data_IF_937604322275
#
_entry.id   IF_937604322275
#
_cell.length_a   1.000
_cell.length_b   1.000
_cell.length_c   1.000
_cell.angle_alpha   90.00
_cell.angle_beta   90.00
_cell.angle_gamma   90.00
#
_symmetry.space_group_name_H-M   'P 1'
#
loop_
_entity.id
_entity.type
_entity.pdbx_description
1 polymer ?
#
# COMPACT_ATOMS: atom_id res chain seq x y z
N UNK A 1 1.73 -1.98 44.64
CA UNK A 1 1.10 -1.16 43.80
C UNK A 1 1.62 -2.44 42.32
N UNK A 2 0.17 -3.15 42.43
CA UNK A 2 0.22 -3.79 41.26
C UNK A 2 -0.22 -2.76 39.60
N UNK A 3 0.45 -3.07 38.53
CA UNK A 3 0.38 -2.19 37.13
C UNK A 3 -0.53 -3.77 37.12
N UNK A 4 -1.90 -2.76 36.55
CA UNK A 4 -2.94 -3.51 36.28
C UNK A 4 -2.43 -4.13 34.59
N UNK A 5 -1.99 -4.99 33.92
CA UNK A 5 -2.62 -5.52 32.52
C UNK A 5 -3.46 -5.34 31.73
N UNK A 6 -3.49 -3.95 31.38
CA UNK A 6 -4.97 -3.60 30.15
C UNK A 6 -3.90 -4.47 28.82
N UNK A 7 -5.24 -5.39 28.86
CA UNK A 7 -4.42 -6.07 27.64
C UNK A 7 -5.41 -5.28 26.19
N UNK A 8 -4.83 -4.39 25.64
CA UNK A 8 -5.27 -4.10 24.32
C UNK A 8 -5.81 -5.10 23.14
N UNK A 9 -6.84 -5.39 23.22
CA UNK A 9 -7.76 -6.28 22.27
C UNK A 9 -8.48 -5.67 21.20
N UNK A 10 -9.16 -6.07 20.33
CA UNK A 10 -9.72 -5.71 19.04
C UNK A 10 -10.86 -5.39 18.77
N UNK A 11 -11.57 -5.40 20.21
CA UNK A 11 -12.73 -4.38 20.51
C UNK A 11 -12.47 -3.01 21.25
N UNK A 12 -10.77 -2.71 21.38
CA UNK A 12 -10.59 -1.21 21.33
C UNK A 12 -10.54 -0.37 20.19
N UNK A 13 -10.22 -0.80 19.00
CA UNK A 13 -10.14 -0.98 17.85
C UNK A 13 -11.47 -0.21 16.85
N UNK A 14 -12.75 -1.00 17.53
CA UNK A 14 -13.78 -1.12 16.70
C UNK A 14 -14.90 0.08 17.45
N UNK A 15 -14.33 1.38 16.32
CA UNK A 15 -15.41 2.30 16.94
C UNK A 15 -17.17 2.14 16.24
N UNK A 16 -18.02 2.39 17.40
CA UNK A 16 -19.41 2.12 17.59
C UNK A 16 -20.17 3.26 18.22
N UNK A 17 -21.17 3.52 17.85
CA UNK A 17 -22.30 4.65 18.56
C UNK A 17 -23.14 3.47 19.25
N UNK A 18 -22.79 2.22 19.93
CA UNK A 18 -23.61 1.31 20.36
C UNK A 18 -23.46 2.01 22.14
N UNK A 19 -25.14 1.89 22.51
CA UNK A 19 -25.01 2.31 24.02
C UNK A 19 -25.12 0.65 25.06
N UNK A 20 -25.08 0.55 26.17
CA UNK A 20 -25.52 -0.43 26.66
C UNK A 20 -27.33 -0.25 27.00
N UNK A 21 -27.40 -1.62 26.52
CA UNK A 21 -28.77 -2.09 26.90
C UNK A 21 -29.12 -2.87 28.15
N UNK A 22 -29.01 -1.74 29.19
CA UNK A 22 -29.46 -2.19 30.65
C UNK A 22 -31.06 -2.52 30.70
N UNK A 23 -31.99 -2.10 29.81
CA UNK A 23 -33.14 -2.85 30.23
C UNK A 23 -33.58 -3.41 28.86
N UNK A 24 -34.41 -4.46 28.71
CA UNK A 24 -34.97 -5.45 28.10
C UNK A 24 -34.55 -6.91 27.79
N UNK A 25 -35.01 -7.57 27.86
CA UNK A 25 -34.92 -9.53 27.48
C UNK A 25 -33.79 -10.11 27.47
N UNK A 26 -32.85 -8.97 26.84
CA UNK A 26 -31.15 -9.40 26.49
C UNK A 26 -30.38 -8.12 26.93
N UNK A 27 -29.58 -8.78 28.20
CA UNK A 27 -28.96 -7.61 28.84
C UNK A 27 -27.26 -7.50 28.37
N UNK A 28 -27.30 -6.62 27.01
CA UNK A 28 -25.33 -6.77 26.23
C UNK A 28 -24.91 -5.11 26.60
N UNK A 29 -24.41 -5.70 27.40
CA UNK A 29 -22.81 -4.68 27.10
C UNK A 29 -22.69 -4.25 25.61
N UNK A 30 -21.66 -2.87 26.00
CA UNK A 30 -20.96 -2.42 24.65
C UNK A 30 -19.73 -3.10 24.16
N UNK A 31 -18.91 -3.71 25.33
CA UNK A 31 -18.00 -5.08 24.85
C UNK A 31 -19.08 -6.12 23.83
N UNK A 32 -20.32 -6.60 24.65
CA UNK A 32 -20.97 -7.36 24.19
C UNK A 32 -21.18 -7.38 22.66
N UNK A 33 -21.56 -5.99 22.22
CA UNK A 33 -21.69 -5.73 21.17
C UNK A 33 -20.60 -5.67 19.92
N UNK A 34 -19.43 -5.09 20.55
CA UNK A 34 -18.56 -5.03 20.12
C UNK A 34 -18.16 -6.81 19.03
N UNK A 35 -17.55 -7.66 20.07
CA UNK A 35 -17.32 -8.79 20.12
C UNK A 35 -17.85 -9.33 18.92
N UNK A 36 -19.27 -9.65 19.25
CA UNK A 36 -20.24 -10.01 18.53
C UNK A 36 -20.39 -9.49 17.05
N UNK A 37 -19.84 -7.76 16.76
CA UNK A 37 -19.65 -7.43 15.29
C UNK A 37 -18.34 -8.06 14.68
N UNK A 38 -17.37 -8.12 15.51
CA UNK A 38 -16.04 -9.12 15.40
C UNK A 38 -16.83 -10.52 14.70
N UNK A 39 -16.97 -11.11 15.81
CA UNK A 39 -17.48 -12.21 15.55
C UNK A 39 -18.14 -12.38 13.98
N UNK A 40 -19.43 -11.68 13.86
CA UNK A 40 -20.30 -11.56 12.30
C UNK A 40 -19.19 -11.65 11.20
N UNK A 41 -18.67 -10.26 11.22
CA UNK A 41 -17.46 -9.74 10.16
C UNK A 41 -16.52 -10.86 9.93
N UNK A 42 -15.82 -11.92 10.54
CA UNK A 42 -15.07 -12.55 10.35
C UNK A 42 -16.32 -13.97 9.44
N UNK A 43 -17.24 -14.54 10.76
CA UNK A 43 -18.47 -15.23 10.10
C UNK A 43 -18.37 -14.92 8.31
N UNK A 44 -18.73 -13.73 8.13
CA UNK A 44 -18.81 -13.34 6.76
C UNK A 44 -17.84 -13.70 5.76
N UNK A 45 -16.14 -13.26 6.53
CA UNK A 45 -15.27 -13.05 5.63
C UNK A 45 -14.76 -14.79 5.37
N UNK A 46 -15.09 -15.75 6.31
CA UNK A 46 -15.60 -17.22 5.95
C UNK A 46 -16.21 -17.33 4.93
N UNK A 47 -17.26 -16.95 5.07
CA UNK A 47 -17.93 -17.39 3.77
C UNK A 47 -17.75 -16.74 2.57
N UNK A 48 -17.05 -15.61 2.37
CA UNK A 48 -16.72 -14.94 1.32
C UNK A 48 -15.12 -16.01 1.12
N UNK A 49 -14.50 -16.96 1.60
CA UNK A 49 -13.66 -17.66 1.35
C UNK A 49 -12.42 -16.91 1.50
N UNK A 50 -12.29 -15.56 2.30
CA UNK A 50 -10.92 -15.12 2.59
C UNK A 50 -10.55 -15.91 3.60
N UNK A 51 -11.22 -16.54 4.53
CA UNK A 51 -10.54 -16.74 5.62
C UNK A 51 -10.70 -18.19 5.86
N UNK A 52 -10.14 -19.01 6.38
CA UNK A 52 -10.60 -20.03 7.45
C UNK A 52 -11.08 -20.00 8.85
N UNK A 53 -12.29 -20.25 9.27
CA UNK A 53 -12.68 -20.04 10.78
C UNK A 53 -12.37 -21.69 10.48
N UNK A 54 -11.58 -22.24 11.94
CA UNK A 54 -11.67 -23.85 12.45
C UNK A 54 -13.25 -23.59 13.41
N UNK A 55 -13.58 -25.09 13.42
CA UNK A 55 -14.57 -25.41 14.75
C UNK A 55 -13.99 -26.25 15.30
N UNK A 56 -14.27 -26.36 16.60
CA UNK A 56 -14.17 -27.16 17.66
C UNK A 56 -14.82 -28.89 17.30
N UNK A 57 -14.75 -29.75 18.29
CA UNK A 57 -15.51 -31.03 18.57
C UNK A 57 -16.60 -30.58 18.35
N UNK A 58 -17.11 -29.52 19.09
CA UNK A 58 -18.79 -29.61 19.23
C UNK A 58 -19.02 -28.63 18.15
N UNK A 59 -18.61 -28.31 16.85
CA UNK A 59 -18.99 -27.29 15.95
C UNK A 59 -19.40 -25.66 16.44
N UNK A 60 -18.39 -25.65 17.07
CA UNK A 60 -18.17 -23.71 17.87
C UNK A 60 -16.92 -23.03 17.34
N UNK A 61 -17.41 -22.39 16.26
CA UNK A 61 -16.29 -21.57 15.76
C UNK A 61 -15.26 -20.88 16.46
N UNK A 62 -13.66 -21.32 16.54
CA UNK A 62 -12.80 -20.22 17.35
C UNK A 62 -12.25 -19.56 16.24
N UNK A 63 -13.07 -18.19 16.63
CA UNK A 63 -12.73 -17.24 16.31
C UNK A 63 -11.29 -16.31 16.93
N UNK A 64 -10.37 -16.90 17.47
CA UNK A 64 -9.23 -16.48 17.59
C UNK A 64 -7.98 -17.61 16.99
N UNK A 65 -8.57 -18.54 16.15
CA UNK A 65 -7.55 -19.12 15.65
C UNK A 65 -7.93 -19.17 14.28
N UNK A 66 -8.46 -17.87 13.56
CA UNK A 66 -8.58 -17.77 12.24
C UNK A 66 -7.45 -17.38 10.84
N UNK A 67 -7.41 -18.34 10.11
CA UNK A 67 -6.12 -17.83 8.94
C UNK A 67 -6.72 -17.26 8.04
N UNK A 68 -5.86 -16.71 7.56
CA UNK A 68 -5.80 -15.75 6.05
C UNK A 68 -5.78 -16.58 4.87
N UNK A 69 -6.85 -16.42 3.94
CA UNK A 69 -6.65 -17.28 2.68
C UNK A 69 -6.29 -16.04 1.67
N UNK A 70 -5.51 -16.61 0.59
CA UNK A 70 -4.78 -15.57 -0.35
C UNK A 70 -5.72 -14.99 -1.21
N UNK A 71 -5.79 -13.54 -1.41
CA UNK A 71 -6.98 -12.72 -1.65
C UNK A 71 -6.63 -13.09 -3.31
N UNK A 72 -5.75 -13.57 -4.08
CA UNK A 72 -5.27 -13.11 -5.74
C UNK A 72 -5.52 -14.68 -5.73
N UNK A 73 -6.16 -15.30 -5.60
CA UNK A 73 -7.05 -16.92 -5.96
C UNK A 73 -7.99 -16.65 -6.59
N UNK A 74 -8.66 -17.35 -7.69
CA UNK A 74 -9.94 -17.13 -8.28
C UNK A 74 -11.42 -17.74 -7.12
N UNK A 75 -11.94 -16.37 -7.52
CA UNK A 75 -13.45 -16.31 -6.43
C UNK A 75 -14.20 -18.22 -6.33
N UNK A 76 -13.46 -18.99 -7.05
CA UNK A 76 -14.09 -20.25 -6.95
C UNK A 76 -13.16 -21.18 -7.12
N UNK A 77 -12.63 -21.35 -5.83
CA UNK A 77 -11.77 -22.94 -5.54
C UNK A 77 -11.13 -22.65 -4.20
N UNK A 78 -10.75 -23.76 -3.75
CA UNK A 78 -10.29 -23.68 -2.32
C UNK A 78 -8.84 -22.54 -2.10
N UNK A 79 -8.97 -21.34 -1.78
CA UNK A 79 -7.85 -20.08 -1.99
C UNK A 79 -6.81 -20.81 -0.80
N UNK A 80 -5.13 -20.80 -1.05
CA UNK A 80 -4.57 -21.39 -0.44
C UNK A 80 -4.58 -20.53 1.01
N UNK A 81 -3.76 -20.88 2.38
CA UNK A 81 -3.88 -20.14 3.06
C UNK A 81 -2.46 -18.73 3.03
N UNK A 82 -2.55 -17.67 3.27
CA UNK A 82 -1.58 -16.58 2.88
C UNK A 82 -0.80 -17.10 4.17
N UNK A 83 0.56 -16.98 3.88
CA UNK A 83 1.67 -17.46 3.97
C UNK A 83 2.59 -16.05 3.87
N UNK A 84 3.03 -15.74 5.26
CA UNK A 84 3.77 -14.72 5.44
C UNK A 84 5.19 -15.28 4.03
N UNK A 85 5.40 -14.33 3.31
CA UNK A 85 6.76 -14.66 2.61
C UNK A 85 7.92 -15.22 3.82
N UNK A 86 8.36 -16.22 3.05
CA UNK A 86 9.62 -17.02 3.85
C UNK A 86 10.87 -16.54 3.28
N UNK A 87 11.94 -16.50 3.55
CA UNK A 87 13.44 -16.15 2.45
C UNK A 87 13.39 -17.21 1.17
N UNK A 88 13.19 -17.72 1.09
CA UNK A 88 12.92 -18.60 0.05
C UNK A 88 11.84 -18.13 -1.31
N UNK A 89 10.80 -17.16 -0.92
CA UNK A 89 10.29 -16.55 -1.21
C UNK A 89 10.44 -14.80 -2.27
N UNK A 90 10.69 -14.65 -3.47
CA UNK A 90 10.84 -12.61 -3.52
C UNK A 90 10.40 -12.20 -3.09
N UNK A 91 10.32 -11.40 -1.75
CA UNK A 91 10.06 -10.23 -1.14
C UNK A 91 10.90 -9.13 -1.12
N UNK A 92 10.21 -8.09 -0.80
CA UNK A 92 10.82 -6.80 -0.68
C UNK A 92 10.40 -5.84 0.16
N UNK A 93 11.05 -5.20 1.12
CA UNK A 93 10.56 -4.60 2.37
C UNK A 93 10.14 -3.25 2.02
N UNK A 94 8.59 -2.64 2.50
CA UNK A 94 7.71 -1.28 1.79
C UNK A 94 8.20 -0.51 3.59
N UNK A 95 8.92 0.75 3.22
CA UNK A 95 9.23 1.63 4.44
C UNK A 95 8.03 1.75 4.97
N UNK A 96 8.11 1.55 6.42
CA UNK A 96 7.15 1.69 7.63
C UNK A 96 6.22 3.45 7.61
N UNK A 97 7.15 4.06 7.25
CA UNK A 97 7.06 5.68 7.13
C UNK A 97 5.79 5.78 5.89
N UNK A 98 5.83 5.07 4.91
CA UNK A 98 4.61 5.24 4.04
C UNK A 98 3.33 5.20 4.84
N UNK A 99 3.12 4.38 6.05
CA UNK A 99 1.94 4.02 6.60
C UNK A 99 2.06 5.31 8.11
N UNK A 100 2.78 5.39 8.41
CA UNK A 100 2.81 5.88 9.95
C UNK A 100 3.19 7.78 9.71
N UNK A 101 3.84 7.84 8.09
CA UNK A 101 3.59 9.45 8.09
C UNK A 101 2.46 9.69 7.01
N UNK A 102 1.62 8.94 7.15
CA UNK A 102 0.26 9.35 6.49
C UNK A 102 0.61 9.54 4.48
N UNK A 103 1.52 8.79 4.36
CA UNK A 103 1.77 9.09 2.61
C UNK A 103 1.03 8.69 1.74
N UNK A 104 0.56 7.12 2.46
CA UNK A 104 -0.55 6.15 1.89
C UNK A 104 -1.84 6.37 1.80
N UNK A 105 -2.23 7.81 2.17
CA UNK A 105 -3.71 8.91 2.17
C UNK A 105 -3.35 9.63 1.40
N UNK A 106 -2.23 10.15 0.64
CA UNK A 106 -2.16 11.41 -0.29
C UNK A 106 -1.68 11.05 -1.64
N UNK A 107 -1.17 9.90 -1.83
CA UNK A 107 -0.55 9.68 -3.22
C UNK A 107 -1.24 8.80 -3.56
N UNK A 108 -1.52 8.99 -5.49
CA UNK A 108 -2.76 8.16 -6.22
C UNK A 108 -1.69 7.18 -6.54
N UNK A 109 -3.15 5.96 -6.91
CA UNK A 109 -2.37 4.73 -7.32
C UNK A 109 -0.94 4.61 -7.98
N UNK A 110 -0.88 5.85 -9.25
CA UNK A 110 -0.07 5.35 -9.88
C UNK A 110 1.45 5.94 -9.36
N UNK A 111 1.34 6.70 -8.75
CA UNK A 111 2.35 7.08 -7.53
C UNK A 111 2.72 5.81 -6.59
N UNK A 112 1.83 5.52 -5.75
CA UNK A 112 1.97 4.34 -4.86
C UNK A 112 2.31 3.17 -5.80
N UNK A 113 2.20 2.83 -7.04
CA UNK A 113 2.65 1.38 -8.38
C UNK A 113 3.76 1.86 -8.09
N UNK A 114 4.45 3.47 -8.61
CA UNK A 114 5.70 3.42 -8.75
C UNK A 114 7.04 3.90 -7.62
N UNK A 115 6.53 4.12 -6.46
CA UNK A 115 7.05 3.86 -5.00
C UNK A 115 7.35 2.30 -4.89
N UNK A 116 6.20 1.68 -5.32
CA UNK A 116 6.59 0.08 -5.16
C UNK A 116 7.42 -0.37 -5.89
N UNK A 117 7.49 -0.04 -7.29
CA UNK A 117 8.72 -0.01 -8.15
C UNK A 117 9.86 -0.07 -8.19
N UNK A 118 9.99 1.31 -7.64
CA UNK A 118 11.19 1.85 -6.74
C UNK A 118 11.74 1.15 -5.47
N UNK A 119 10.97 0.91 -5.12
CA UNK A 119 11.23 -0.03 -3.29
C UNK A 119 11.75 -1.48 -3.78
N UNK A 120 11.30 -1.80 -5.08
CA UNK A 120 11.54 -3.51 -5.31
C UNK A 120 13.31 -3.49 -5.83
N UNK A 121 13.28 -2.30 -6.56
CA UNK A 121 14.44 -1.78 -7.38
C UNK A 121 15.39 -1.73 -6.54
N UNK A 122 15.28 -0.65 -5.69
CA UNK A 122 16.13 -1.04 -4.66
C UNK A 122 16.42 -2.02 -3.82
N UNK A 123 15.57 -2.47 -3.74
CA UNK A 123 15.71 -4.39 -2.82
C UNK A 123 16.92 -4.90 -2.88
N UNK A 124 16.39 -4.71 -4.59
CA UNK A 124 17.30 -5.77 -5.61
C UNK A 124 18.77 -5.23 -5.99
N UNK A 125 18.69 -3.83 -6.05
CA UNK A 125 20.16 -3.33 -7.06
C UNK A 125 20.96 -2.04 -5.79
N UNK A 126 19.84 -2.46 -4.73
CA UNK A 126 20.84 -1.23 -3.75
C UNK A 126 20.47 0.27 -4.28
N UNK A 127 21.09 1.46 -3.93
CA UNK A 127 20.64 2.90 -4.29
C UNK A 127 21.18 2.95 -5.94
N UNK A 128 21.54 2.16 -6.46
CA UNK A 128 22.02 2.38 -8.30
C UNK A 128 20.53 2.73 -8.97
N UNK A 129 21.03 4.06 -9.74
CA UNK A 129 19.71 3.86 -10.24
C UNK A 129 19.50 2.83 -11.35
N UNK A 130 18.01 2.68 -11.81
CA UNK A 130 17.37 1.50 -12.52
C UNK A 130 17.06 1.90 -13.77
N UNK A 131 16.96 1.26 -14.53
CA UNK A 131 15.97 1.94 -15.81
C UNK A 131 14.92 1.07 -15.86
N UNK A 132 13.91 1.88 -15.97
CA UNK A 132 12.47 1.17 -16.39
C UNK A 132 11.86 2.04 -18.25
N UNK A 133 12.57 0.69 -18.69
CA UNK A 133 11.42 0.40 -20.06
C UNK A 133 10.50 0.68 -20.28
N UNK A 134 10.15 0.89 -21.30
CA UNK A 134 8.24 0.95 -21.64
C UNK A 134 7.41 -0.51 -21.20
N UNK A 135 8.26 -1.58 -22.55
CA UNK A 135 7.39 -2.97 -22.86
C UNK A 135 7.39 -3.30 -21.25
N UNK A 136 8.79 -3.64 -20.70
CA UNK A 136 8.69 -4.34 -18.87
C UNK A 136 7.56 -3.67 -17.86
N UNK A 137 7.51 -2.25 -18.30
CA UNK A 137 6.69 -1.26 -17.33
C UNK A 137 5.22 -1.60 -17.92
N UNK A 138 4.97 -1.84 -18.94
CA UNK A 138 3.83 -2.50 -19.36
C UNK A 138 3.30 -3.68 -19.10
N UNK A 139 4.20 -4.52 -19.23
CA UNK A 139 3.73 -5.85 -19.13
C UNK A 139 3.48 -6.39 -17.47
N UNK A 140 4.76 -6.07 -16.87
CA UNK A 140 4.83 -6.31 -15.52
C UNK A 140 3.99 -5.67 -14.42
N UNK A 141 4.04 -4.31 -15.05
CA UNK A 141 2.97 -3.65 -13.71
C UNK A 141 1.77 -2.90 -14.43
N UNK A 142 1.32 -3.34 -15.54
CA UNK A 142 -0.33 -2.25 -16.15
C UNK A 142 0.48 -0.88 -16.18
N UNK A 143 1.40 -0.28 -16.05
CA UNK A 143 1.83 1.34 -16.36
C UNK A 143 1.91 1.20 -17.44
N UNK A 144 0.80 2.40 -18.18
CA UNK A 144 0.43 2.97 -19.09
C UNK A 144 1.80 4.49 -19.42
N UNK A 145 1.68 4.54 -20.58
CA UNK A 145 2.46 5.61 -20.62
C UNK A 145 2.19 6.96 -19.71
N UNK A 146 0.87 7.66 -19.89
CA UNK A 146 0.64 8.71 -19.06
C UNK A 146 0.18 8.22 -17.12
N UNK A 147 -0.18 7.00 -16.90
CA UNK A 147 0.01 6.57 -15.54
C UNK A 147 1.69 7.11 -15.23
N UNK A 148 2.49 6.34 -16.45
CA UNK A 148 3.79 6.56 -15.65
C UNK A 148 4.35 7.78 -15.96
N UNK A 149 3.83 8.70 -16.59
CA UNK A 149 4.46 10.36 -16.66
C UNK A 149 3.58 11.21 -15.46
N UNK A 150 1.95 10.91 -15.41
CA UNK A 150 1.54 11.43 -14.23
C UNK A 150 2.66 11.13 -12.71
N UNK A 151 2.22 9.74 -12.55
CA UNK A 151 3.29 9.18 -11.52
C UNK A 151 4.59 9.18 -10.71
N UNK A 152 5.29 9.59 -12.04
CA UNK A 152 6.87 9.82 -11.41
C UNK A 152 7.17 11.44 -11.36
N UNK A 153 6.15 12.49 -11.60
CA UNK A 153 6.87 13.66 -11.89
C UNK A 153 6.14 14.04 -10.21
N UNK A 154 5.29 13.58 -9.97
CA UNK A 154 4.87 13.75 -8.39
C UNK A 154 5.60 13.71 -7.32
N UNK A 155 6.18 12.44 -7.62
CA UNK A 155 7.31 11.80 -6.52
C UNK A 155 8.40 12.37 -6.94
N UNK A 156 8.74 12.64 -8.09
CA UNK A 156 10.16 13.36 -8.35
C UNK A 156 10.32 14.94 -7.58
N UNK A 157 8.76 15.82 -7.87
CA UNK A 157 8.73 16.33 -7.26
C UNK A 157 8.57 16.53 -5.51
N UNK A 158 8.46 15.85 -4.98
CA UNK A 158 8.13 14.88 -3.79
C UNK A 158 9.59 14.93 -3.11
N UNK A 159 10.61 14.27 -4.23
CA UNK A 159 11.93 14.35 -3.67
C UNK A 159 12.25 12.54 -3.48
N UNK A 160 10.93 11.90 -3.47
CA UNK A 160 10.86 10.65 -3.12
C UNK A 160 11.33 9.53 -4.56
N UNK A 161 11.31 9.99 -5.68
CA UNK A 161 11.97 9.30 -6.91
C UNK A 161 12.93 10.21 -7.85
N UNK A 162 14.06 10.20 -7.73
CA UNK A 162 14.66 10.73 -9.05
C UNK A 162 14.65 10.13 -10.06
N UNK A 163 14.01 10.91 -11.36
CA UNK A 163 13.71 10.79 -12.71
C UNK A 163 14.74 11.22 -13.48
N UNK A 164 15.73 10.57 -13.80
CA UNK A 164 17.23 10.87 -14.62
C UNK A 164 16.63 10.45 -16.11
N UNK A 165 16.43 11.22 -17.13
CA UNK A 165 15.73 11.28 -18.37
C UNK A 165 16.85 11.43 -19.14
N UNK A 166 16.96 10.69 -20.55
CA UNK A 166 17.69 10.84 -21.53
C UNK A 166 17.96 12.11 -21.45
N UNK A 167 18.84 12.67 -21.69
CA UNK A 167 19.50 14.02 -21.43
C UNK A 167 19.39 14.22 -23.53
N UNK A 168 19.29 13.44 -23.78
CA UNK A 168 19.02 14.34 -25.65
C UNK A 168 17.46 14.60 -25.91
N UNK A 169 16.30 14.32 -24.59
CA UNK A 169 15.31 13.96 -24.67
C UNK A 169 14.52 15.35 -24.77
N UNK A 170 13.94 16.31 -25.85
CA UNK A 170 13.00 17.70 -25.54
C UNK A 170 11.80 17.67 -24.72
N UNK A 171 11.56 18.52 -23.91
CA UNK A 171 10.23 18.63 -23.38
C UNK A 171 9.34 18.18 -23.81
N UNK A 172 8.90 17.51 -25.38
CA UNK A 172 8.48 17.38 -26.56
C UNK A 172 8.29 15.68 -26.26
N UNK A 173 9.34 15.59 -25.33
CA UNK A 173 9.27 13.75 -25.25
C UNK A 173 10.23 13.35 -26.69
N UNK A 174 10.63 13.88 -27.45
CA UNK A 174 10.92 14.09 -28.91
C UNK A 174 13.02 13.60 -28.23
N UNK A 175 13.37 12.32 -28.95
CA UNK A 175 15.02 12.04 -28.71
C UNK A 175 15.97 12.58 -29.83
N UNK A 176 16.79 13.67 -30.00
CA UNK A 176 17.58 14.06 -30.71
C UNK A 176 18.62 12.60 -31.31
N UNK A 177 18.66 12.88 -32.51
CA UNK A 177 19.46 11.92 -32.70
C UNK A 177 19.13 10.38 -32.82
N UNK A 178 17.39 9.83 -32.62
CA UNK A 178 16.51 8.77 -32.48
C UNK A 178 17.57 7.69 -33.28
N UNK A 179 17.74 7.97 -34.60
CA UNK A 179 17.95 6.97 -35.50
C UNK A 179 19.16 6.25 -35.40
N UNK A 180 20.33 7.17 -34.60
CA UNK A 180 21.83 6.75 -34.75
C UNK A 180 21.47 5.81 -33.52
N UNK A 181 21.37 6.27 -32.44
CA UNK A 181 21.37 5.52 -30.89
C UNK A 181 19.81 4.93 -30.11
N UNK A 182 18.74 5.08 -30.85
CA UNK A 182 17.45 5.03 -29.90
C UNK A 182 16.97 6.32 -28.66
N UNK A 183 16.24 5.94 -28.40
CA UNK A 183 15.78 6.52 -26.79
C UNK A 183 15.90 5.94 -25.89
N UNK A 184 16.82 6.48 -24.98
CA UNK A 184 17.23 5.45 -23.85
C UNK A 184 15.71 5.67 -22.62
N UNK A 185 15.61 4.76 -22.00
CA UNK A 185 14.30 4.75 -20.91
C UNK A 185 14.77 5.52 -19.58
N UNK A 186 14.24 6.40 -19.31
CA UNK A 186 13.92 7.00 -17.40
C UNK A 186 14.83 5.78 -16.63
N UNK A 187 15.55 6.65 -16.19
CA UNK A 187 16.08 5.82 -14.65
C UNK A 187 15.79 6.36 -13.36
N UNK A 188 15.47 5.52 -12.66
CA UNK A 188 14.85 5.80 -11.52
C UNK A 188 16.01 5.38 -10.28
N UNK A 189 16.04 6.31 -9.47
CA UNK A 189 16.61 6.28 -8.46
C UNK A 189 15.41 6.28 -6.89
N UNK A 190 15.32 5.75 -6.09
CA UNK A 190 14.30 5.51 -5.40
C UNK A 190 15.09 6.20 -3.64
N UNK A 191 14.01 7.25 -3.08
CA UNK A 191 14.84 7.52 -1.99
C UNK A 191 13.73 7.83 -0.69
N UNK A 192 13.56 6.36 0.12
CA UNK A 192 13.09 6.18 1.25
C UNK A 192 13.04 7.23 2.28
N UNK A 193 13.97 7.97 2.57
CA UNK A 193 14.16 9.02 3.36
C UNK A 193 13.36 9.86 3.18
N UNK A 194 12.67 10.47 2.35
CA UNK A 194 11.82 11.25 1.95
C UNK A 194 10.27 11.21 2.40
N UNK A 195 10.50 9.66 3.01
CA UNK A 195 8.79 9.43 3.40
C UNK A 195 8.90 9.71 4.67
N UNK A 196 10.17 10.04 5.59
CA UNK A 196 9.72 10.18 6.75
C UNK A 196 9.55 11.70 7.14
N UNK A 197 9.09 12.45 5.77
CA UNK A 197 8.49 13.89 6.58
C UNK A 197 7.02 13.60 6.48
N UNK A 198 6.37 14.12 7.34
CA UNK A 198 5.33 14.13 7.10
C UNK A 198 4.30 14.52 6.14
N UNK A 199 3.21 13.50 5.50
CA UNK A 199 2.50 13.45 3.93
C UNK A 199 2.15 14.78 4.02
N UNK A 200 1.02 15.17 4.59
CA UNK A 200 -0.02 16.00 4.23
C UNK A 200 0.69 17.37 3.88
N UNK A 201 1.72 17.91 5.02
CA UNK A 201 2.24 19.11 4.91
C UNK A 201 3.13 19.67 3.29
N UNK A 202 3.67 18.11 3.76
CA UNK A 202 4.73 18.38 2.35
C UNK A 202 4.25 18.38 0.93
N UNK A 203 2.95 17.41 0.53
CA UNK A 203 2.48 17.37 -0.53
C UNK A 203 1.91 19.08 -0.71
N UNK A 204 1.45 19.37 0.39
CA UNK A 204 0.65 20.41 -0.07
C UNK A 204 2.00 22.29 -0.22
N UNK A 205 2.56 21.87 0.47
CA UNK A 205 3.81 22.69 0.02
C UNK A 205 4.37 22.62 -0.74
N UNK A 206 4.44 21.34 -2.14
CA UNK A 206 5.24 21.13 -2.93
C UNK A 206 4.29 21.68 -4.17
N UNK A 207 3.11 20.66 -4.29
CA UNK A 207 1.54 21.70 -5.25
C UNK A 207 1.54 23.07 -5.33
N UNK A 208 1.92 23.65 -4.18
CA UNK A 208 1.73 25.06 -4.01
C UNK A 208 2.92 26.12 -4.78
N UNK A 209 3.99 25.41 -4.26
CA UNK A 209 5.43 25.67 -5.28
C UNK A 209 5.25 25.40 -6.55
N UNK A 210 4.29 24.32 -7.23
CA UNK A 210 4.83 23.95 -8.16
C UNK A 210 3.53 24.97 -9.09
N UNK A 211 2.21 25.39 -8.51
CA UNK A 211 1.66 26.49 -8.69
C UNK A 211 1.91 28.05 -9.04
N UNK A 212 2.95 28.32 -8.13
CA UNK A 212 3.66 29.88 -8.15
C UNK A 212 4.30 29.27 -9.32
N UNK A 213 5.19 28.30 -9.52
CA UNK A 213 6.30 28.16 -10.87
C UNK A 213 5.87 28.22 -12.35
N UNK A 214 3.82 27.89 -12.40
CA UNK A 214 3.33 27.53 -13.77
C UNK A 214 2.80 29.53 -13.67
N UNK A 215 2.40 29.99 -12.66
CA UNK A 215 2.01 31.35 -12.74
C UNK A 215 3.04 32.34 -13.43
N UNK A 216 4.58 32.29 -12.84
CA UNK A 216 5.80 32.60 -13.13
C UNK A 216 6.04 32.50 -14.20
N UNK A 217 5.71 31.30 -15.22
CA UNK A 217 6.24 30.87 -16.50
C UNK A 217 5.35 31.32 -17.98
#
# INVERSE_FOLDING_TARGET
MKAENSHDGWTNYVATDAKDATQGKVLMSVRGKKVRQIQSSLARLATENLIHLPEDDGGHRQYDDFVLKREDAAHSGDNDFYTVPDDANEYFTVPLTLFTSGWIHVLEDSELIMLLIGTRFRHAHGDEPQPLAPGPRKLNYGLSQDSFEAGHRMLDYLGILDVISDYQRSRDGKVDGFKDRGAKPHVLRFHPEALDAPAYPTIIDVINKQIERSESS
#
